data_IF_624048448412
#
_entry.id   IF_624048448412
#
_cell.length_a   1.000
_cell.length_b   1.000
_cell.length_c   1.000
_cell.angle_alpha   90.00
_cell.angle_beta   90.00
_cell.angle_gamma   90.00
#
_symmetry.space_group_name_H-M   'P 1'
#
loop_
_entity.id
_entity.type
_entity.pdbx_description
1 polymer ?
#
# COMPACT_ATOMS: atom_id res chain seq x y z
N UNK A 1 10.21 4.79 10.62
CA UNK A 1 9.16 4.99 11.92
C UNK A 1 8.49 6.48 12.03
N UNK A 2 9.14 7.45 11.22
CA UNK A 2 8.44 8.58 11.20
C UNK A 2 7.62 8.81 9.42
N UNK A 3 8.00 8.22 9.11
CA UNK A 3 6.82 8.35 7.93
C UNK A 3 5.28 8.08 7.83
N UNK A 4 5.00 6.88 8.98
CA UNK A 4 3.79 6.94 8.92
C UNK A 4 3.52 7.58 10.06
N UNK A 5 4.00 8.53 10.97
CA UNK A 5 3.83 9.66 11.52
C UNK A 5 3.07 10.88 10.71
N UNK A 6 4.25 11.14 9.75
CA UNK A 6 4.01 12.31 8.94
C UNK A 6 2.83 11.63 7.92
N UNK A 7 2.42 10.92 7.59
CA UNK A 7 1.33 10.66 7.03
C UNK A 7 0.05 10.61 7.46
N UNK A 8 -0.20 10.11 8.61
CA UNK A 8 -1.16 10.41 9.23
C UNK A 8 -1.62 11.90 10.04
N UNK A 9 -0.71 12.76 10.11
CA UNK A 9 -0.45 14.01 10.59
C UNK A 9 -0.74 14.98 9.20
N UNK A 10 -0.15 14.54 7.94
CA UNK A 10 -0.89 15.38 7.09
C UNK A 10 -1.93 15.44 6.47
N UNK A 11 -2.94 14.51 6.90
CA UNK A 11 -4.21 14.38 6.47
C UNK A 11 -5.23 14.94 7.45
N UNK A 12 -4.89 14.83 9.05
CA UNK A 12 -5.23 15.25 9.94
C UNK A 12 -5.41 17.03 9.99
N UNK A 13 -3.93 17.40 9.58
CA UNK A 13 -3.41 18.92 9.21
C UNK A 13 -4.26 19.52 8.17
N UNK A 14 -4.22 18.54 7.08
CA UNK A 14 -5.39 18.66 5.92
C UNK A 14 -6.58 19.38 6.16
N UNK A 15 -6.97 18.54 6.88
CA UNK A 15 -8.42 18.66 7.81
C UNK A 15 -8.79 20.02 8.63
N UNK A 16 -7.73 19.97 9.07
CA UNK A 16 -8.13 20.95 10.20
C UNK A 16 -7.76 22.39 10.06
N UNK A 17 -7.16 22.52 8.72
CA UNK A 17 -6.82 24.02 8.16
C UNK A 17 -7.76 24.55 7.57
N UNK A 18 -8.82 24.10 7.43
CA UNK A 18 -9.92 24.74 6.33
C UNK A 18 -11.58 24.68 7.44
N UNK A 19 -12.32 25.51 6.77
CA UNK A 19 -13.65 24.72 7.31
C UNK A 19 -14.28 23.18 6.63
N UNK A 20 -15.13 22.73 7.77
CA UNK A 20 -15.54 21.57 8.33
C UNK A 20 -15.78 20.99 6.61
N UNK A 21 -16.81 21.64 6.15
CA UNK A 21 -17.12 21.48 4.67
C UNK A 21 -16.60 21.23 3.74
N UNK A 22 -15.15 21.72 3.51
CA UNK A 22 -13.95 22.09 2.54
C UNK A 22 -13.08 20.72 2.93
N UNK A 23 -12.96 20.24 4.12
CA UNK A 23 -12.15 19.19 4.83
C UNK A 23 -11.95 18.03 4.09
N UNK A 24 -13.36 17.35 3.45
CA UNK A 24 -12.96 16.40 2.33
C UNK A 24 -11.85 16.36 0.96
N UNK A 25 -12.22 17.98 0.75
CA UNK A 25 -11.25 18.24 -0.27
C UNK A 25 -9.80 18.64 -0.34
N UNK A 26 -9.89 19.10 1.15
CA UNK A 26 -8.01 19.17 1.50
C UNK A 26 -7.73 18.08 1.48
N UNK A 27 -8.07 16.85 2.23
CA UNK A 27 -7.67 15.42 2.63
C UNK A 27 -7.13 15.01 0.57
N UNK A 28 -8.30 15.18 -0.03
CA UNK A 28 -8.31 14.58 -1.50
C UNK A 28 -7.20 15.19 -2.20
N UNK A 29 -6.82 16.56 -1.80
CA UNK A 29 -5.73 17.33 -2.05
C UNK A 29 -4.22 16.39 -1.91
N UNK A 30 -4.27 15.76 -0.48
CA UNK A 30 -2.98 14.94 0.08
C UNK A 30 -2.83 13.65 -0.73
N UNK A 31 -4.09 13.00 -1.02
CA UNK A 31 -3.88 11.80 -1.48
C UNK A 31 -3.29 12.07 -3.10
N UNK A 32 -3.98 13.22 -3.85
CA UNK A 32 -3.23 12.90 -5.12
C UNK A 32 -2.16 13.53 -5.22
N UNK A 33 -1.48 14.10 -3.97
CA UNK A 33 0.12 14.63 -3.79
C UNK A 33 0.60 12.79 -3.60
N UNK A 34 0.52 12.27 -3.17
CA UNK A 34 0.88 10.87 -2.79
C UNK A 34 0.53 10.02 -3.82
N UNK A 35 -0.58 10.11 -4.61
CA UNK A 35 -0.87 9.05 -5.77
C UNK A 35 0.34 9.78 -7.17
N UNK A 36 0.51 11.20 -7.11
CA UNK A 36 1.76 12.04 -7.76
C UNK A 36 3.05 11.14 -7.74
N UNK A 37 3.35 11.14 -6.46
CA UNK A 37 4.75 10.80 -5.66
C UNK A 37 4.93 8.99 -6.20
N UNK A 38 3.89 8.36 -6.43
CA UNK A 38 4.53 7.43 -6.81
C UNK A 38 4.44 7.09 -7.98
N UNK A 39 3.53 8.05 -8.80
CA UNK A 39 3.47 7.44 -10.43
C UNK A 39 4.56 8.26 -11.12
N UNK A 40 5.16 9.35 -10.63
CA UNK A 40 6.06 10.22 -10.83
C UNK A 40 7.30 9.64 -10.13
N UNK A 41 7.49 9.39 -9.11
CA UNK A 41 8.67 9.09 -8.52
C UNK A 41 9.12 7.94 -8.64
N UNK A 42 8.67 6.76 -8.89
CA UNK A 42 9.32 5.82 -8.99
C UNK A 42 9.90 5.68 -10.72
N UNK A 43 9.28 5.97 -11.26
CA UNK A 43 9.77 6.14 -13.23
C UNK A 43 10.72 7.00 -13.19
N UNK A 44 11.02 8.16 -12.43
CA UNK A 44 11.99 9.58 -12.47
C UNK A 44 13.17 8.88 -11.70
N UNK A 45 13.17 8.14 -10.56
CA UNK A 45 14.31 7.43 -10.00
C UNK A 45 15.14 6.65 -10.95
N UNK A 46 13.82 6.04 -11.15
CA UNK A 46 15.19 4.28 -12.16
C UNK A 46 15.15 5.29 -13.06
N UNK A 47 14.81 6.11 -13.83
CA UNK A 47 15.61 6.93 -14.86
C UNK A 47 16.64 7.70 -14.75
N UNK A 48 16.84 8.14 -13.70
CA UNK A 48 18.04 8.88 -13.40
C UNK A 48 18.85 7.63 -12.81
N UNK A 49 18.51 7.12 -12.10
CA UNK A 49 19.49 5.63 -12.03
C UNK A 49 20.20 5.23 -13.14
N UNK A 50 19.39 4.84 -13.67
CA UNK A 50 19.64 3.72 -15.13
C UNK A 50 20.81 5.02 -15.95
N UNK A 51 20.14 6.71 -16.08
CA UNK A 51 21.06 7.19 -17.07
C UNK A 51 22.17 7.89 -16.58
N UNK A 52 22.19 7.74 -15.01
CA UNK A 52 23.06 8.57 -14.42
C UNK A 52 24.00 7.95 -13.25
N UNK A 53 23.64 7.44 -12.70
CA UNK A 53 23.34 6.77 -11.14
C UNK A 53 23.07 6.30 -10.03
N UNK A 54 22.73 6.02 -9.17
CA UNK A 54 22.12 5.50 -8.16
C UNK A 54 22.52 6.80 -6.91
N UNK A 55 23.85 7.27 -6.98
CA UNK A 55 23.71 8.07 -6.40
C UNK A 55 23.04 9.76 -6.55
N UNK A 56 22.73 9.65 -8.12
CA UNK A 56 22.44 10.63 -8.73
C UNK A 56 20.46 11.01 -8.07
N UNK A 57 19.82 9.54 -8.19
CA UNK A 57 18.74 9.36 -8.02
C UNK A 57 18.61 9.78 -6.81
N UNK A 58 19.92 9.24 -5.31
CA UNK A 58 19.63 9.02 -4.21
C UNK A 58 19.94 10.43 -3.65
N UNK A 59 20.59 11.54 -4.32
CA UNK A 59 20.71 13.18 -4.62
C UNK A 59 19.30 14.14 -4.57
N UNK A 60 18.56 13.79 -5.74
CA UNK A 60 17.41 13.57 -6.17
C UNK A 60 16.10 13.66 -4.77
N UNK A 61 15.88 12.63 -4.73
CA UNK A 61 15.59 12.09 -3.70
C UNK A 61 15.74 13.27 -2.45
N UNK A 62 17.10 13.46 -1.80
CA UNK A 62 17.26 14.17 -0.91
C UNK A 62 16.69 15.70 -0.62
N UNK A 63 17.23 16.07 -2.32
CA UNK A 63 17.06 17.57 -2.62
C UNK A 63 15.42 17.83 -2.27
N UNK A 64 14.76 16.84 -2.94
CA UNK A 64 12.91 16.80 -2.64
C UNK A 64 12.35 16.73 -1.57
N UNK A 65 13.32 15.82 -0.65
CA UNK A 65 12.87 15.45 0.47
C UNK A 65 12.87 16.61 1.65
N UNK A 66 13.90 17.58 1.31
CA UNK A 66 14.63 18.60 2.02
C UNK A 66 13.71 19.87 1.55
N UNK A 67 13.21 20.17 0.12
CA UNK A 67 12.29 20.91 0.05
C UNK A 67 11.10 20.58 0.19
N UNK A 68 10.72 19.75 0.65
CA UNK A 68 9.47 19.52 1.28
C UNK A 68 9.57 19.77 2.61
N UNK A 69 10.49 19.51 3.27
CA UNK A 69 10.52 19.95 4.86
C UNK A 69 10.37 20.85 5.25
N UNK A 70 11.43 22.17 4.18
CA UNK A 70 11.67 23.53 4.27
C UNK A 70 9.89 23.88 3.93
N UNK A 71 9.21 23.50 3.40
CA UNK A 71 7.99 24.50 2.90
C UNK A 71 6.80 23.59 3.85
N UNK A 72 6.89 22.80 4.02
CA UNK A 72 6.07 22.34 5.23
C UNK A 72 6.32 23.04 6.71
N UNK A 73 7.96 23.34 6.85
CA UNK A 73 7.72 24.40 7.96
C UNK A 73 7.36 25.85 8.15
N UNK A 74 7.42 26.28 6.79
CA UNK A 74 7.48 27.48 6.24
C UNK A 74 5.96 28.08 5.99
N UNK A 75 4.78 26.97 5.42
CA UNK A 75 3.18 27.16 5.18
C UNK A 75 2.31 26.21 5.95
N UNK A 76 3.06 25.44 7.06
CA UNK A 76 2.15 24.70 7.91
C UNK A 76 1.74 25.40 9.24
N UNK A 77 0.92 26.28 9.59
CA UNK A 77 0.28 26.81 10.91
C UNK A 77 0.46 25.90 11.76
N UNK A 78 0.15 26.43 12.95
CA UNK A 78 0.38 25.50 14.61
C UNK A 78 -0.93 25.02 14.34
N UNK A 79 -1.60 23.96 14.13
CA UNK A 79 -3.06 24.32 14.97
C UNK A 79 -3.14 24.07 16.40
N UNK A 80 -3.79 24.17 16.61
CA UNK A 80 -4.77 23.88 18.01
C UNK A 80 -5.20 22.32 17.80
N UNK A 81 -5.04 21.59 18.99
CA UNK A 81 -4.78 20.07 19.53
C UNK A 81 -6.52 19.75 19.72
N UNK A 82 -7.73 19.95 18.58
CA UNK A 82 -8.86 19.76 19.36
C UNK A 82 -9.33 19.08 20.45
N UNK A 83 -8.77 17.86 20.37
CA UNK A 83 -9.72 16.84 21.21
C UNK A 83 -8.35 15.94 21.55
N UNK A 84 -7.72 15.33 22.87
CA UNK A 84 -7.00 14.46 22.96
C UNK A 84 -7.57 12.90 23.36
N UNK A 85 -7.83 12.10 22.54
CA UNK A 85 -8.39 10.54 23.06
C UNK A 85 -7.57 10.45 24.31
N UNK A 86 -7.64 10.13 25.15
CA UNK A 86 -7.49 9.30 26.48
C UNK A 86 -6.57 8.27 25.72
N UNK A 87 -4.50 8.52 25.93
CA UNK A 87 -4.14 7.19 25.39
C UNK A 87 -4.90 6.21 26.03
N UNK A 88 -5.36 5.91 26.93
CA UNK A 88 -6.20 4.53 27.18
C UNK A 88 -7.03 4.14 26.62
N UNK A 89 -8.00 5.22 26.17
CA UNK A 89 -9.11 4.62 25.18
C UNK A 89 -8.44 4.24 23.82
N UNK A 90 -7.22 4.84 23.01
CA UNK A 90 -6.75 4.09 22.25
C UNK A 90 -6.11 2.63 22.47
N UNK A 91 -5.57 2.72 23.17
CA UNK A 91 -4.78 1.40 23.53
C UNK A 91 -5.93 0.36 23.76
N UNK A 92 -7.05 0.73 24.24
CA UNK A 92 -8.33 -0.64 24.53
C UNK A 92 -8.49 -1.22 23.25
N UNK A 93 -8.38 -0.33 21.75
CA UNK A 93 -8.75 -1.32 21.18
C UNK A 93 -7.84 -1.95 20.26
N UNK A 94 -6.24 -2.05 21.25
CA UNK A 94 -5.69 -3.21 21.10
C UNK A 94 -5.95 -4.21 21.76
N UNK A 95 -6.66 -4.35 23.02
CA UNK A 95 -6.86 -5.73 22.83
C UNK A 95 -8.67 -6.03 22.24
N UNK A 96 -8.81 -6.16 21.15
CA UNK A 96 -9.82 -6.64 20.30
C UNK A 96 -8.95 -7.87 19.61
N UNK A 97 -8.80 -8.88 19.76
CA UNK A 97 -8.45 -9.78 18.66
C UNK A 97 -8.54 -10.03 16.87
N UNK A 98 -9.66 -9.55 16.85
CA UNK A 98 -9.97 -9.05 15.68
C UNK A 98 -8.98 -8.11 15.29
N UNK A 99 -8.65 -6.77 15.53
CA UNK A 99 -7.69 -5.79 14.94
C UNK A 99 -6.15 -6.66 14.57
N UNK A 100 -5.67 -7.51 15.94
CA UNK A 100 -4.57 -8.53 15.42
C UNK A 100 -4.90 -8.94 14.02
N UNK A 101 -5.50 -10.03 13.68
CA UNK A 101 -5.62 -10.40 12.82
C UNK A 101 -5.94 -9.45 11.58
N UNK A 102 -6.41 -8.45 11.31
CA UNK A 102 -6.63 -7.16 10.33
C UNK A 102 -4.97 -6.69 10.10
N UNK A 103 -4.38 -6.67 11.67
CA UNK A 103 -3.07 -5.87 11.66
C UNK A 103 -2.14 -6.91 10.95
N UNK A 104 -2.13 -8.21 10.57
CA UNK A 104 -1.56 -9.40 10.73
C UNK A 104 -1.47 -8.78 9.01
N UNK A 105 -2.74 -9.67 8.51
CA UNK A 105 -3.14 -9.44 7.14
C UNK A 105 -2.68 -8.37 6.34
N UNK A 106 -2.72 -7.12 6.69
CA UNK A 106 -2.39 -5.98 6.02
C UNK A 106 -0.85 -5.70 5.94
N UNK A 107 0.19 -6.56 7.22
CA UNK A 107 1.46 -6.61 6.87
C UNK A 107 1.77 -8.04 5.82
N UNK A 108 1.35 -8.56 5.93
CA UNK A 108 1.31 -10.06 5.12
C UNK A 108 0.59 -9.55 3.91
N UNK A 109 -0.64 -8.55 3.27
CA UNK A 109 -0.52 -8.32 2.09
C UNK A 109 0.53 -6.95 1.37
N UNK A 110 0.67 -6.14 2.55
CA UNK A 110 1.72 -5.09 1.87
C UNK A 110 3.28 -5.88 1.73
N UNK A 111 3.40 -6.84 2.99
CA UNK A 111 4.75 -7.34 1.98
C UNK A 111 4.86 -8.40 0.35
N UNK A 112 3.31 -9.21 0.29
CA UNK A 112 3.58 -9.39 -1.14
C UNK A 112 3.52 -8.42 -2.21
N UNK A 113 2.91 -7.32 -2.41
CA UNK A 113 2.80 -6.02 -2.93
C UNK A 113 4.10 -5.56 -3.43
N UNK A 114 4.86 -5.12 -1.99
CA UNK A 114 5.63 -4.12 -2.12
C UNK A 114 6.96 -4.99 -1.84
N UNK A 115 7.39 -6.15 -1.56
CA UNK A 115 7.91 -6.87 -1.70
C UNK A 115 8.07 -7.41 -3.19
N UNK A 116 7.61 -8.21 -3.36
CA UNK A 116 7.45 -7.91 -5.03
C UNK A 116 7.83 -6.78 -5.56
N UNK A 117 7.33 -5.77 -5.80
CA UNK A 117 7.38 -4.43 -6.62
C UNK A 117 8.92 -3.62 -6.23
N UNK A 118 9.49 -3.76 -5.06
CA UNK A 118 11.12 -3.64 -4.54
C UNK A 118 12.23 -4.13 -6.31
N UNK A 119 12.08 -4.94 -6.28
CA UNK A 119 12.47 -5.71 -7.19
C UNK A 119 12.18 -5.86 -8.84
N UNK A 120 11.11 -5.14 -8.77
CA UNK A 120 10.28 -5.37 -10.56
C UNK A 120 10.86 -4.65 -11.46
N UNK A 121 11.89 -4.18 -11.14
CA UNK A 121 13.10 -3.43 -12.26
C UNK A 121 13.89 -4.28 -12.82
N UNK A 122 14.54 -4.54 -11.62
CA UNK A 122 15.33 -6.04 -11.73
C UNK A 122 14.95 -6.95 -12.33
N UNK A 123 13.61 -7.54 -11.68
CA UNK A 123 13.15 -8.57 -12.89
C UNK A 123 12.95 -7.89 -14.62
N UNK A 124 12.36 -6.90 -14.48
CA UNK A 124 12.24 -6.52 -16.07
C UNK A 124 13.79 -6.50 -17.00
N UNK A 125 14.04 -6.07 -16.06
CA UNK A 125 15.81 -6.18 -17.03
C UNK A 125 16.73 -6.78 -17.34
N UNK A 126 16.35 -8.53 -15.93
CA UNK A 126 17.51 -9.27 -16.07
C UNK A 126 16.64 -10.71 -17.22
N UNK A 127 15.08 -10.66 -16.65
CA UNK A 127 14.22 -11.94 -17.20
C UNK A 127 13.56 -11.64 -18.31
N UNK A 128 13.02 -10.20 -18.14
CA UNK A 128 12.34 -9.89 -19.51
C UNK A 128 13.42 -8.90 -20.90
N UNK A 129 14.44 -8.84 -20.37
CA UNK A 129 15.74 -8.19 -20.77
C UNK A 129 15.02 -6.80 -21.46
N UNK A 130 14.36 -5.76 -20.94
CA UNK A 130 13.75 -5.04 -21.49
C UNK A 130 15.23 -3.91 -21.12
N UNK A 131 14.92 -3.01 -22.31
CA UNK A 131 15.81 -1.74 -21.97
C UNK A 131 15.00 -0.97 -20.50
N UNK A 132 16.48 0.16 -20.35
CA UNK A 132 15.77 1.13 -18.80
C UNK A 132 14.97 1.92 -19.85
N UNK A 133 14.86 2.29 -20.40
CA UNK A 133 13.92 3.20 -21.25
C UNK A 133 12.19 2.70 -21.38
N UNK A 134 12.30 1.35 -21.45
CA UNK A 134 11.31 0.76 -21.68
C UNK A 134 10.84 -0.22 -20.13
N UNK A 135 11.75 -0.18 -19.39
CA UNK A 135 11.29 -0.67 -17.74
C UNK A 135 10.82 0.98 -16.94
N UNK A 136 11.39 1.97 -17.39
CA UNK A 136 10.61 3.21 -16.96
C UNK A 136 9.53 3.54 -17.41
N UNK A 137 9.04 3.33 -18.64
CA UNK A 137 7.89 3.53 -19.69
C UNK A 137 6.35 2.71 -18.85
N UNK A 138 7.10 1.31 -18.64
CA UNK A 138 6.39 0.22 -17.78
C UNK A 138 5.93 0.86 -16.12
N UNK A 139 6.63 1.30 -15.76
CA UNK A 139 6.76 1.66 -14.41
C UNK A 139 5.96 2.85 -14.44
N UNK A 140 6.10 4.00 -15.32
CA UNK A 140 4.92 5.14 -15.72
C UNK A 140 3.28 4.43 -15.66
N UNK A 141 3.47 3.87 -16.56
CA UNK A 141 2.00 2.90 -16.46
C UNK A 141 1.46 2.25 -15.50
N UNK A 142 2.44 1.61 -15.07
CA UNK A 142 1.79 0.71 -13.54
C UNK A 142 1.11 1.41 -12.80
N UNK A 143 2.04 3.00 -12.51
CA UNK A 143 1.73 4.19 -11.72
C UNK A 143 -0.15 4.35 -11.76
N UNK A 144 0.00 4.75 -13.29
CA UNK A 144 -1.15 5.34 -14.06
C UNK A 144 -1.54 4.12 -13.65
N UNK A 145 -2.09 3.01 -13.68
CA UNK A 145 -2.98 2.16 -13.41
C UNK A 145 -3.14 2.07 -12.10
N UNK A 146 -2.30 1.93 -11.56
CA UNK A 146 -2.96 2.29 -9.82
C UNK A 146 -3.67 3.37 -9.03
N UNK A 147 -3.50 4.47 -10.02
CA UNK A 147 -4.07 5.73 -9.82
C UNK A 147 -5.86 5.04 -10.27
N UNK A 148 -6.17 4.70 -11.04
CA UNK A 148 -7.23 3.76 -12.27
C UNK A 148 -7.84 2.39 -10.93
N UNK A 149 -7.00 1.78 -10.24
CA UNK A 149 -7.38 0.83 -9.14
C UNK A 149 -7.45 1.35 -7.75
N UNK A 150 -7.09 2.45 -7.73
CA UNK A 150 -7.63 3.53 -6.21
C UNK A 150 -9.11 3.54 -6.27
N UNK A 151 -9.20 4.57 -7.86
CA UNK A 151 -10.83 4.85 -7.95
C UNK A 151 -11.63 4.02 -7.93
N UNK A 152 -11.45 2.67 -8.48
CA UNK A 152 -12.41 1.98 -8.52
C UNK A 152 -12.58 1.00 -7.43
N UNK A 153 -11.52 0.75 -6.20
CA UNK A 153 -12.03 0.11 -5.00
C UNK A 153 -12.60 1.33 -4.19
N UNK A 154 -12.27 2.63 -4.36
CA UNK A 154 -12.84 3.81 -3.98
C UNK A 154 -14.41 3.66 -4.02
N UNK A 155 -14.39 3.22 -5.21
CA UNK A 155 -16.01 3.11 -5.88
C UNK A 155 -16.96 2.17 -5.25
N UNK A 156 -16.32 0.79 -5.39
CA UNK A 156 -16.47 -0.34 -5.16
C UNK A 156 -17.17 -0.09 -3.72
N UNK A 157 -16.11 -0.03 -2.40
CA UNK A 157 -16.72 0.38 -1.35
C UNK A 157 -17.88 1.66 -0.86
N UNK A 158 -17.51 2.51 -1.50
CA UNK A 158 -18.90 3.15 -1.79
C UNK A 158 -20.40 2.61 -1.76
N UNK A 159 -19.89 2.19 -3.02
CA UNK A 159 -21.29 1.59 -3.66
C UNK A 159 -21.76 0.36 -2.22
N UNK A 160 -21.20 -0.08 -1.45
CA UNK A 160 -21.78 -0.97 -0.78
C UNK A 160 -21.11 -2.49 -0.83
N UNK A 161 -19.77 -2.98 -1.98
CA UNK A 161 -19.49 -3.89 -1.79
C UNK A 161 -18.74 -4.56 -0.40
N UNK A 162 -18.97 -5.75 -0.06
CA UNK A 162 -18.88 -6.26 1.12
C UNK A 162 -17.09 -6.31 1.20
N UNK A 163 -16.56 -5.75 1.92
CA UNK A 163 -15.01 -5.79 2.66
C UNK A 163 -14.47 -7.18 2.68
N UNK A 164 -15.35 -7.42 3.17
CA UNK A 164 -14.74 -8.85 3.44
C UNK A 164 -14.49 -10.19 2.07
N UNK A 165 -15.55 -9.79 1.18
CA UNK A 165 -15.35 -10.42 -0.02
C UNK A 165 -13.99 -10.14 -0.64
N UNK A 166 -14.02 -8.48 -0.67
CA UNK A 166 -12.85 -8.63 -1.24
C UNK A 166 -11.36 -8.71 -0.82
N UNK A 167 -11.61 -8.59 0.55
CA UNK A 167 -10.04 -9.18 0.94
C UNK A 167 -9.83 -10.66 1.23
N UNK A 168 -10.53 -11.37 0.35
CA UNK A 168 -10.60 -12.71 0.09
C UNK A 168 -10.05 -12.76 -1.24
N UNK A 169 -10.89 -12.10 -2.26
CA UNK A 169 -10.49 -11.98 -4.19
C UNK A 169 -9.59 -11.42 -4.01
N UNK A 170 -9.21 -10.29 -3.37
CA UNK A 170 -7.69 -9.81 -3.58
C UNK A 170 -6.53 -10.62 -3.85
N UNK A 171 -6.00 -11.32 -2.69
CA UNK A 171 -5.00 -11.69 -2.43
C UNK A 171 -5.22 -13.12 -3.71
N UNK A 172 -6.05 -14.31 -3.83
CA UNK A 172 -6.31 -15.32 -4.71
C UNK A 172 -5.80 -14.31 -6.09
N UNK A 173 -6.25 -13.20 -6.22
CA UNK A 173 -6.32 -12.92 -7.65
C UNK A 173 -4.72 -12.42 -7.93
N UNK A 174 -4.49 -11.89 -7.16
CA UNK A 174 -2.98 -11.33 -7.00
C UNK A 174 -2.10 -12.44 -7.24
N UNK A 175 -2.22 -13.77 -6.33
CA UNK A 175 -1.61 -14.90 -6.48
C UNK A 175 -1.90 -15.20 -8.01
N UNK A 176 -2.67 -15.37 -8.45
CA UNK A 176 -2.55 -15.51 -10.25
C UNK A 176 -1.92 -14.87 -11.09
N UNK A 177 -1.57 -13.49 -10.67
CA UNK A 177 -0.77 -12.34 -11.56
C UNK A 177 0.45 -12.65 -11.22
N UNK A 178 0.93 -13.11 -9.95
CA UNK A 178 1.98 -13.17 -9.69
C UNK A 178 2.69 -14.89 -10.44
N UNK A 179 1.57 -15.61 -10.57
CA UNK A 179 1.79 -17.20 -11.12
C UNK A 179 1.81 -16.69 -12.85
N UNK A 180 1.44 -16.22 -13.15
CA UNK A 180 0.98 -15.76 -14.54
C UNK A 180 2.27 -14.78 -14.55
N UNK A 181 2.85 -13.55 -14.01
CA UNK A 181 4.94 -13.42 -14.35
C UNK A 181 5.48 -14.44 -14.11
N UNK A 182 5.49 -15.49 -13.40
CA UNK A 182 6.23 -16.43 -13.05
C UNK A 182 6.55 -17.46 -14.64
N UNK A 183 4.99 -17.72 -15.36
CA UNK A 183 5.15 -18.38 -16.55
C UNK A 183 5.50 -17.47 -17.78
N UNK A 184 5.24 -16.19 -18.01
CA UNK A 184 5.56 -15.36 -19.13
C UNK A 184 6.55 -14.18 -18.64
N UNK A 185 7.49 -14.35 -18.18
CA UNK A 185 8.19 -14.00 -17.58
C UNK A 185 9.54 -13.31 -18.38
N UNK A 186 9.53 -14.16 -19.49
CA UNK A 186 10.36 -13.60 -21.07
C UNK A 186 9.65 -13.46 -22.32
N UNK A 187 8.30 -13.26 -21.82
CA UNK A 187 7.49 -12.76 -22.96
C UNK A 187 7.35 -11.10 -22.87
N UNK A 188 7.71 -10.47 -23.90
CA UNK A 188 8.16 -8.80 -23.99
C UNK A 188 6.32 -8.64 -23.66
N UNK A 189 5.41 -8.95 -24.86
CA UNK A 189 3.93 -8.23 -24.54
C UNK A 189 3.06 -8.85 -23.42
N UNK A 190 3.32 -10.10 -23.44
CA UNK A 190 2.51 -10.56 -21.81
C UNK A 190 2.79 -9.96 -20.18
N UNK A 191 4.31 -9.95 -20.21
CA UNK A 191 4.88 -9.13 -19.30
C UNK A 191 4.03 -7.49 -19.26
N UNK A 192 3.80 -6.67 -20.96
CA UNK A 192 3.47 -5.52 -20.04
C UNK A 192 1.72 -5.27 -19.93
N UNK A 193 1.10 -6.61 -20.46
CA UNK A 193 -0.26 -6.52 -19.94
C UNK A 193 -0.51 -7.09 -18.64
N UNK A 194 0.01 -7.84 -18.13
CA UNK A 194 0.31 -8.11 -16.69
C UNK A 194 0.30 -7.30 -15.77
N UNK A 195 1.51 -6.17 -16.14
CA UNK A 195 1.73 -5.45 -15.09
C UNK A 195 0.99 -3.98 -15.53
N UNK A 196 0.04 -3.97 -16.42
CA UNK A 196 -1.45 -3.01 -16.57
C UNK A 196 -2.32 -3.79 -15.46
N UNK A 197 -2.51 -5.01 -15.86
CA UNK A 197 -3.77 -5.47 -14.64
C UNK A 197 -2.63 -5.27 -12.60
N UNK A 198 -1.48 -5.54 -12.79
CA UNK A 198 -0.76 -5.60 -11.58
C UNK A 198 -1.08 -4.63 -11.25
N UNK A 199 -0.83 -3.21 -12.40
CA UNK A 199 -0.97 -1.84 -11.33
C UNK A 199 -2.26 -1.59 -10.67
N UNK A 200 -3.17 -1.92 -11.63
CA UNK A 200 -4.81 -2.11 -11.16
C UNK A 200 -4.99 -2.48 -9.39
N UNK A 201 -4.63 -3.57 -9.40
CA UNK A 201 -4.66 -4.47 -8.16
C UNK A 201 -3.63 -3.73 -7.12
N UNK A 202 -2.46 -3.07 -7.62
CA UNK A 202 -1.50 -2.18 -6.62
C UNK A 202 -2.30 -1.30 -6.30
N UNK A 203 -2.95 -0.12 -7.04
CA UNK A 203 -3.92 0.53 -6.76
C UNK A 203 -5.18 0.51 -5.41
N UNK A 204 -6.00 -0.89 -6.10
CA UNK A 204 -6.50 -1.13 -5.11
C UNK A 204 -6.20 -1.49 -3.35
N UNK A 205 -5.13 -2.30 -3.60
CA UNK A 205 -4.65 -2.47 -1.97
C UNK A 205 -4.47 -1.98 -0.91
N UNK A 206 -4.07 -0.36 -1.27
CA UNK A 206 -4.17 0.50 -0.22
C UNK A 206 -5.79 0.59 0.24
N UNK A 207 -6.80 1.28 0.02
CA UNK A 207 -7.65 1.50 0.44
C UNK A 207 -8.79 -0.05 1.11
N UNK A 208 -8.66 -1.43 0.34
CA UNK A 208 -8.96 -2.24 0.33
C UNK A 208 -8.50 -2.69 2.19
N UNK A 209 -6.93 -2.31 2.49
CA UNK A 209 -6.64 -2.61 3.62
C UNK A 209 -6.48 -1.55 4.84
N UNK A 210 -6.78 0.08 4.25
CA UNK A 210 -7.01 0.52 5.04
C UNK A 210 -8.92 0.62 5.15
N UNK A 211 -9.43 0.11 5.02
CA UNK A 211 -11.04 -0.08 5.21
C UNK A 211 -10.80 -0.91 5.98
N UNK A 212 -9.93 -2.52 6.01
CA UNK A 212 -9.96 -3.46 6.57
C UNK A 212 -9.67 -3.26 8.16
N UNK A 213 -8.69 -2.70 8.42
CA UNK A 213 -8.32 -2.02 9.67
C UNK A 213 -9.30 -1.54 10.45
N UNK A 214 -9.74 0.03 9.26
CA UNK A 214 -10.64 1.02 10.46
C UNK A 214 -11.66 0.52 10.93
N UNK A 215 -12.46 -0.27 9.55
CA UNK A 215 -13.74 -1.14 10.53
C UNK A 215 -13.68 -1.90 11.98
N UNK A 216 -12.02 -2.64 11.92
CA UNK A 216 -12.12 -3.08 12.77
C UNK A 216 -11.74 -2.08 14.27
N UNK A 217 -11.74 -1.22 14.24
CA UNK A 217 -11.53 -0.15 15.51
C UNK A 217 -12.33 1.06 15.13
N UNK A 218 -13.82 0.59 15.11
CA UNK A 218 -14.70 2.26 14.59
C UNK A 218 -14.16 3.16 15.55
N UNK A 219 -14.12 3.26 16.49
CA UNK A 219 -13.89 3.91 17.97
C UNK A 219 -12.86 4.53 18.22
N UNK A 220 -11.66 4.41 17.33
CA UNK A 220 -10.38 5.08 17.41
C UNK A 220 -10.07 5.20 15.61
N UNK A 221 -10.67 5.72 14.61
CA UNK A 221 -10.23 5.85 13.15
C UNK A 221 -9.07 5.96 13.21
N UNK A 222 -8.65 7.48 13.76
CA UNK A 222 -6.92 7.95 13.85
C UNK A 222 -6.00 7.31 14.18
N UNK A 223 -5.92 6.27 14.99
CA UNK A 223 -5.51 5.16 15.62
C UNK A 223 -5.47 3.88 14.66
N UNK A 224 -6.56 3.45 14.10
CA UNK A 224 -5.91 2.51 13.48
C UNK A 224 -5.59 2.90 12.06
N UNK A 225 -5.98 4.01 11.68
CA UNK A 225 -5.35 4.78 10.65
C UNK A 225 -3.41 4.45 10.76
N UNK A 226 -3.25 5.32 12.08
CA UNK A 226 -1.50 4.86 11.88
C UNK A 226 -1.41 3.86 12.31
N UNK A 227 -2.39 2.30 12.94
CA UNK A 227 -1.82 1.05 12.87
C UNK A 227 -1.91 -0.07 10.98
N UNK A 228 -2.32 0.95 10.61
CA UNK A 228 -2.28 0.82 8.81
C UNK A 228 -1.33 1.44 8.47
N UNK A 229 -0.66 2.37 8.49
CA UNK A 229 0.39 2.89 7.87
C UNK A 229 1.95 1.93 8.63
N UNK A 230 1.51 1.78 9.91
CA UNK A 230 2.96 1.20 10.75
C UNK A 230 3.32 -0.40 9.84
N UNK A 231 1.76 -1.03 9.84
CA UNK A 231 1.36 -2.67 9.34
C UNK A 231 1.97 -2.57 7.93
N UNK A 232 1.75 -1.26 6.94
CA UNK A 232 2.27 -1.60 5.61
C UNK A 232 3.26 -1.43 5.17
N UNK A 233 4.06 -0.46 6.34
CA UNK A 233 5.69 -0.38 6.37
C UNK A 233 6.41 -1.32 7.23
N UNK A 234 6.10 -2.45 7.97
CA UNK A 234 6.57 -3.57 8.37
C UNK A 234 6.45 -4.60 7.65
N UNK A 235 5.06 -5.02 6.54
CA UNK A 235 5.22 -5.63 5.55
C UNK A 235 6.12 -5.33 4.84
N UNK A 236 6.33 -4.02 4.20
CA UNK A 236 6.74 -3.55 2.93
C UNK A 236 8.27 -4.13 3.31
N UNK A 237 8.73 -3.87 4.76
CA UNK A 237 10.16 -3.99 5.57
C UNK A 237 10.59 -5.47 5.11
N UNK A 238 9.66 -6.35 5.56
CA UNK A 238 9.37 -8.27 5.85
C UNK A 238 9.60 -8.52 4.63
N UNK A 239 8.57 -8.36 3.18
CA UNK A 239 8.30 -8.41 1.98
C UNK A 239 9.61 -8.42 1.35
N UNK A 240 10.43 -7.25 1.26
CA UNK A 240 11.79 -6.87 0.69
C UNK A 240 12.71 -7.61 0.91
N UNK A 241 12.50 -7.97 2.56
CA UNK A 241 13.74 -9.09 2.74
C UNK A 241 13.96 -10.64 2.02
N UNK A 242 12.27 -11.29 2.74
CA UNK A 242 12.38 -12.06 2.36
C UNK A 242 12.41 -12.55 0.18
N UNK A 243 11.72 -11.64 -0.49
CA UNK A 243 11.94 -11.78 -1.38
C UNK A 243 13.26 -11.35 -1.92
N UNK A 244 14.07 -10.71 -1.12
CA UNK A 244 15.75 -10.84 -1.63
C UNK A 244 16.53 -11.66 -1.05
N UNK A 245 15.68 -12.47 0.06
CA UNK A 245 16.29 -13.84 0.14
C UNK A 245 16.08 -14.91 -0.75
N UNK A 246 15.02 -15.08 -1.21
CA UNK A 246 14.29 -15.48 -2.64
C UNK A 246 15.43 -15.56 -3.29
N UNK A 247 15.71 -13.98 -4.08
CA UNK A 247 16.70 -13.86 -5.10
C UNK A 247 18.04 -14.49 -4.86
N UNK A 248 18.41 -14.19 -3.64
CA UNK A 248 19.83 -14.14 -3.11
C UNK A 248 20.19 -15.47 -3.47
N UNK A 249 18.98 -17.08 -3.02
CA UNK A 249 19.44 -18.19 -3.15
C UNK A 249 18.79 -18.68 -4.40
N UNK A 250 17.39 -18.55 -4.73
CA UNK A 250 17.45 -19.24 -6.03
C UNK A 250 17.49 -18.23 -7.09
N UNK A 251 17.56 -17.18 -7.18
CA UNK A 251 17.45 -16.33 -8.61
C UNK A 251 16.39 -15.36 -9.56
N UNK A 252 16.76 -14.46 -9.16
CA UNK A 252 15.32 -13.35 -9.79
C UNK A 252 13.92 -14.23 -10.77
N UNK A 253 14.32 -15.09 -11.40
CA UNK A 253 12.65 -15.32 -12.09
C UNK A 253 12.05 -16.24 -10.74
N UNK A 254 12.52 -16.46 -9.29
CA UNK A 254 11.82 -17.34 -7.99
C UNK A 254 11.16 -15.82 -7.50
N UNK A 255 11.45 -15.00 -7.49
CA UNK A 255 10.85 -13.28 -6.57
C UNK A 255 9.38 -13.03 -6.60
N UNK A 256 8.54 -14.41 -7.45
CA UNK A 256 7.06 -14.00 -7.02
C UNK A 256 6.80 -15.11 -6.04
N UNK A 257 7.74 -15.91 -5.79
CA UNK A 257 7.30 -17.17 -4.60
C UNK A 257 7.35 -16.50 -3.31
N UNK A 258 8.26 -15.12 -2.95
CA UNK A 258 8.51 -14.95 -2.34
C UNK A 258 7.16 -13.62 -1.81
N UNK A 259 6.40 -13.26 -2.78
CA UNK A 259 5.32 -12.53 -2.92
C UNK A 259 3.90 -13.45 -2.43
N UNK A 260 3.89 -15.17 -3.00
CA UNK A 260 3.01 -16.13 -2.81
C UNK A 260 3.01 -16.33 -1.94
N UNK A 261 4.10 -16.43 -0.92
CA UNK A 261 4.02 -17.18 0.64
C UNK A 261 3.58 -15.89 1.37
N UNK A 262 3.50 -14.55 0.99
CA UNK A 262 3.22 -13.77 1.90
C UNK A 262 1.29 -13.55 1.53
N UNK A 263 0.84 -14.22 0.35
CA UNK A 263 -0.63 -14.06 0.28
C UNK A 263 -1.43 -14.93 0.77
N UNK A 264 -0.79 -16.30 1.09
CA UNK A 264 -0.96 -17.39 1.62
C UNK A 264 -1.11 -16.62 3.09
N UNK A 265 0.11 -16.66 3.97
CA UNK A 265 -0.04 -16.12 5.00
C UNK A 265 -1.45 -14.83 5.13
N UNK A 266 -1.14 -14.00 4.51
CA UNK A 266 -2.17 -12.88 4.52
C UNK A 266 -3.44 -14.09 4.67
N UNK A 267 -4.06 -14.97 3.54
CA UNK A 267 -5.28 -15.33 3.85
C UNK A 267 -5.19 -16.24 4.73
N UNK A 268 -4.44 -17.02 5.51
CA UNK A 268 -4.45 -17.56 6.54
C UNK A 268 -4.65 -16.47 7.84
N UNK A 269 -4.74 -14.91 7.75
CA UNK A 269 -4.93 -14.17 9.16
C UNK A 269 -6.45 -13.87 8.61
N UNK A 270 -6.94 -13.40 6.96
CA UNK A 270 -7.91 -13.09 6.63
C UNK A 270 -9.37 -13.68 7.24
N UNK A 271 -9.39 -15.32 6.85
CA UNK A 271 -10.04 -16.26 7.12
C UNK A 271 -10.49 -16.54 8.48
N UNK A 272 -10.00 -16.72 9.76
CA UNK A 272 -10.56 -16.38 10.90
C UNK A 272 -11.12 -14.98 11.28
N UNK A 273 -10.78 -14.24 10.82
CA UNK A 273 -11.73 -13.19 10.82
C UNK A 273 -12.94 -13.00 10.06
N UNK A 274 -13.03 -13.55 8.97
CA UNK A 274 -14.05 -13.61 8.35
C UNK A 274 -15.12 -14.28 9.07
N UNK A 275 -14.78 -15.39 9.37
CA UNK A 275 -15.42 -16.18 10.25
C UNK A 275 -15.99 -16.15 11.33
N UNK A 276 -15.08 -15.36 12.36
CA UNK A 276 -15.26 -14.61 13.43
C UNK A 276 -16.36 -13.64 13.66
N UNK A 277 -16.31 -12.84 12.73
CA UNK A 277 -17.42 -11.63 12.73
C UNK A 277 -18.87 -11.81 11.84
N UNK A 278 -18.98 -13.30 11.25
CA UNK A 278 -20.42 -13.60 11.32
C UNK A 278 -21.07 -14.29 12.75
N UNK A 279 -20.21 -14.88 13.76
CA UNK A 279 -20.79 -15.39 14.85
C UNK A 279 -20.89 -13.88 15.70
N UNK A 280 -20.35 -13.25 15.88
CA UNK A 280 -20.71 -11.73 16.63
C UNK A 280 -21.81 -10.85 15.74
N UNK A 281 -22.12 -10.99 15.03
CA UNK A 281 -23.51 -10.75 14.10
C UNK A 281 -24.28 -11.50 14.57
N UNK A 282 -24.54 -12.88 14.38
CA UNK A 282 -25.88 -13.79 14.93
C UNK A 282 -26.04 -13.63 16.28
N UNK A 283 -25.04 -13.26 17.37
CA UNK A 283 -25.29 -13.13 18.77
C UNK A 283 -25.76 -12.08 19.09
N UNK A 284 -25.50 -10.63 18.35
CA UNK A 284 -25.98 -9.18 18.58
C UNK A 284 -27.37 -9.06 18.00
N UNK A 285 -27.62 -9.85 17.33
CA UNK A 285 -29.43 -10.09 16.98
C UNK A 285 -30.52 -10.53 17.41
N UNK A 286 -29.52 -10.99 18.75
CA UNK A 286 -30.43 -12.29 19.44
C UNK A 286 -30.78 -11.17 20.93
N UNK A 287 -30.64 -10.20 21.03
CA UNK A 287 -30.85 -9.42 22.06
C UNK A 287 -32.01 -8.22 21.79
#
# INVERSE_FOLDING_TARGET
IFHPVYCSLAFSVAAASVSPEAAPRAVAKVIVGVSAGMVLGVPVSSFIAGSFSLTAAMAGFTVVNTAALIATWLYIPSLPVAARLSYGQQLRVLKKPVLWFSIAAVVFMNGAVFGVFGYFSGYLTNITAFSWNTVSLILLVYGLMNIVGNFIAGRMLSAGASADKLVIIFPVTLGIVYAAFFWSGTSAPAMALITLLWGVLGGMNANINQYWITTAAPAAPDFANGLFLTAANLGTALGSAVCGMVIAHMGMQYMMWGGIVFLILCLAMIIPRVYRSDEYVCLGESK
#
